data_IF_773608616993
#
_entry.id   IF_773608616993
#
_cell.length_a   1.000
_cell.length_b   1.000
_cell.length_c   1.000
_cell.angle_alpha   90.00
_cell.angle_beta   90.00
_cell.angle_gamma   90.00
#
_symmetry.space_group_name_H-M   'P 1'
#
loop_
_entity.id
_entity.type
_entity.pdbx_description
1 polymer ?
#
# COMPACT_ATOMS: atom_id res chain seq x y z
N UNK A 1 8.14 16.22 -10.11
CA UNK A 1 7.24 15.44 -9.81
C UNK A 1 6.09 15.80 -10.83
N UNK A 2 5.75 14.20 -11.53
CA UNK A 2 4.90 14.59 -12.89
C UNK A 2 2.95 13.99 -11.99
N UNK A 3 2.17 14.82 -12.09
CA UNK A 3 0.65 14.60 -11.42
C UNK A 3 -0.27 15.07 -12.35
N UNK A 4 -1.52 14.33 -13.03
CA UNK A 4 -2.09 14.24 -14.25
C UNK A 4 -1.39 15.09 -14.98
N UNK A 5 -2.12 16.25 -15.38
CA UNK A 5 -0.97 17.10 -16.41
C UNK A 5 0.06 18.22 -15.93
N UNK A 6 0.07 18.44 -14.36
CA UNK A 6 0.68 19.07 -13.89
C UNK A 6 2.20 18.62 -13.63
N UNK A 7 2.75 20.00 -13.11
CA UNK A 7 4.50 19.32 -13.36
C UNK A 7 4.76 20.08 -11.80
N UNK A 8 5.44 19.89 -10.64
CA UNK A 8 5.38 20.09 -9.64
C UNK A 8 6.94 20.15 -8.96
N UNK A 9 7.63 20.81 -8.85
CA UNK A 9 9.57 20.62 -8.37
C UNK A 9 9.14 19.54 -7.07
N UNK A 10 9.74 18.62 -6.66
CA UNK A 10 9.99 18.02 -5.85
C UNK A 10 10.04 18.40 -4.45
N UNK A 11 10.12 19.53 -4.29
CA UNK A 11 10.65 20.21 -2.94
C UNK A 11 9.07 20.99 -2.63
N UNK A 12 8.05 21.16 -3.70
CA UNK A 12 6.76 21.88 -3.72
C UNK A 12 5.62 21.23 -3.79
N UNK A 13 6.02 19.64 -3.35
CA UNK A 13 5.16 18.38 -3.49
C UNK A 13 4.71 18.93 -1.76
N UNK A 14 3.46 19.43 -2.02
CA UNK A 14 2.96 19.23 -0.36
C UNK A 14 1.84 19.61 -0.25
N UNK A 15 0.98 19.14 0.86
CA UNK A 15 -0.17 19.29 1.42
C UNK A 15 -1.18 20.42 1.30
N UNK A 16 -1.84 21.10 1.24
CA UNK A 16 -2.73 22.35 0.93
C UNK A 16 -2.26 22.86 2.09
N UNK A 17 -3.00 21.75 3.03
CA UNK A 17 -3.71 21.45 4.54
C UNK A 17 -2.91 21.91 5.77
N UNK A 18 -1.68 20.71 5.32
CA UNK A 18 -0.69 20.58 6.65
C UNK A 18 0.78 21.09 6.31
N UNK A 19 1.05 21.29 4.64
CA UNK A 19 1.83 21.60 4.35
C UNK A 19 3.19 20.67 4.44
N UNK A 20 2.68 19.33 4.44
CA UNK A 20 3.68 18.36 4.99
C UNK A 20 4.41 17.85 3.41
N UNK A 21 5.70 17.56 2.99
CA UNK A 21 6.16 17.20 1.84
C UNK A 21 5.71 15.69 1.63
N UNK A 22 5.03 15.40 0.86
CA UNK A 22 4.86 14.58 0.27
C UNK A 22 5.61 13.69 -0.96
N UNK A 23 6.20 12.55 -0.12
CA UNK A 23 7.30 11.58 -1.11
C UNK A 23 6.32 10.75 -1.32
N UNK A 24 7.65 9.87 -2.54
CA UNK A 24 7.39 8.67 -3.22
C UNK A 24 7.03 7.57 -2.58
N UNK A 25 6.00 7.07 -2.82
CA UNK A 25 5.08 5.79 -1.87
C UNK A 25 3.79 6.41 -0.99
N UNK A 26 4.07 7.78 -0.74
CA UNK A 26 2.57 8.22 0.04
C UNK A 26 1.58 8.51 -0.99
N UNK A 27 0.48 7.91 -0.88
CA UNK A 27 -0.88 8.22 -1.11
C UNK A 27 -1.19 9.60 -1.25
N UNK A 28 -1.94 10.11 -2.26
CA UNK A 28 -1.92 11.42 -1.89
C UNK A 28 -3.19 11.77 -2.87
N UNK A 29 -4.45 12.89 -2.76
CA UNK A 29 -5.67 13.33 -3.97
C UNK A 29 -5.46 14.70 -4.31
N UNK A 30 -5.46 14.92 -5.34
CA UNK A 30 -5.63 16.53 -6.29
C UNK A 30 -7.01 16.60 -6.14
N UNK A 31 -7.49 17.85 -5.87
CA UNK A 31 -8.90 18.63 -5.99
C UNK A 31 -8.70 18.98 -7.43
N UNK A 32 -9.74 18.75 -8.19
CA UNK A 32 -9.97 18.96 -9.65
C UNK A 32 -10.49 20.54 -9.93
N UNK A 33 -10.70 21.59 -9.04
CA UNK A 33 -11.20 22.90 -9.26
C UNK A 33 -10.09 23.70 -8.89
N UNK A 34 -8.95 23.07 -7.87
CA UNK A 34 -7.91 24.01 -7.56
C UNK A 34 -6.56 23.70 -7.68
N UNK A 35 -6.00 22.41 -8.37
CA UNK A 35 -4.99 21.72 -7.83
C UNK A 35 -4.77 22.09 -6.75
N UNK A 36 -5.61 21.51 -5.85
CA UNK A 36 -4.36 21.48 -4.23
C UNK A 36 -4.35 19.80 -4.46
N UNK A 37 -3.43 19.78 -3.75
CA UNK A 37 -2.65 18.30 -3.25
C UNK A 37 -3.31 18.14 -1.94
N UNK A 38 -3.75 17.07 -1.22
CA UNK A 38 -4.09 16.73 -0.06
C UNK A 38 -3.10 15.56 0.36
N UNK A 39 -2.67 15.29 1.78
CA UNK A 39 -2.22 14.00 2.01
C UNK A 39 -3.76 13.16 2.19
N UNK A 40 -3.48 11.85 2.74
CA UNK A 40 -4.74 10.81 2.81
C UNK A 40 -5.87 11.16 3.89
N UNK A 41 -4.76 11.94 4.90
CA UNK A 41 -5.36 12.58 6.52
C UNK A 41 -6.13 13.60 6.35
N UNK A 42 -5.82 14.67 5.62
CA UNK A 42 -6.50 15.74 5.21
C UNK A 42 -7.72 15.72 4.13
N UNK A 43 -7.34 14.84 3.22
CA UNK A 43 -8.53 14.35 2.43
C UNK A 43 -9.55 13.85 2.66
N UNK A 44 -9.50 13.16 3.77
CA UNK A 44 -10.69 12.24 4.80
C UNK A 44 -11.22 13.71 5.47
N UNK A 45 -11.02 14.33 6.07
CA UNK A 45 -11.17 15.19 6.87
C UNK A 45 -12.30 16.08 6.19
N UNK A 46 -12.06 16.16 4.70
CA UNK A 46 -12.11 17.75 3.71
C UNK A 46 -13.93 16.91 2.79
N UNK A 47 -13.46 15.78 3.41
CA UNK A 47 -15.27 15.15 2.59
C UNK A 47 -16.24 14.73 3.09
N UNK A 48 -16.64 15.46 3.88
CA UNK A 48 -17.69 15.31 4.94
C UNK A 48 -18.71 15.93 4.65
N UNK A 49 -19.28 15.43 3.51
CA UNK A 49 -20.63 16.06 3.08
C UNK A 49 -21.32 15.03 3.71
N UNK A 50 -22.55 14.83 4.51
CA UNK A 50 -23.22 13.97 5.19
C UNK A 50 -24.25 13.17 3.97
N UNK A 51 -24.63 11.85 3.94
CA UNK A 51 -25.52 11.25 3.49
C UNK A 51 -26.32 11.16 4.61
N UNK A 52 -27.67 11.64 4.67
CA UNK A 52 -29.11 11.48 5.43
C UNK A 52 -29.40 10.29 5.66
N UNK A 53 -29.07 9.43 6.91
CA UNK A 53 -30.05 8.51 7.17
C UNK A 53 -31.30 7.82 5.95
N UNK A 54 -31.25 6.57 6.09
CA UNK A 54 -32.07 5.64 6.22
C UNK A 54 -32.35 4.12 6.22
N UNK A 55 -32.42 3.59 7.33
CA UNK A 55 -32.14 1.62 7.73
C UNK A 55 -32.94 1.10 6.23
N UNK A 56 -32.36 -0.16 6.37
CA UNK A 56 -31.91 -1.56 7.32
C UNK A 56 -31.22 -2.78 6.79
N UNK A 57 -30.54 -3.71 6.48
CA UNK A 57 -31.01 -4.56 7.68
C UNK A 57 -29.62 -5.36 8.12
N UNK A 58 -30.38 -6.20 9.43
CA UNK A 58 -29.25 -7.65 10.70
C UNK A 58 -29.06 -8.31 9.59
N UNK A 59 -27.65 -8.43 9.91
CA UNK A 59 -26.89 -9.93 10.12
C UNK A 59 -25.90 -9.66 10.54
N UNK A 60 -25.15 -9.99 11.27
CA UNK A 60 -24.58 -9.70 12.67
C UNK A 60 -23.16 -10.54 11.99
N UNK A 61 -22.04 -10.20 13.02
CA UNK A 61 -20.46 -10.72 13.06
C UNK A 61 -19.86 -10.02 14.15
N UNK A 62 -19.79 -11.06 14.87
CA UNK A 62 -18.73 -10.68 16.10
C UNK A 62 -17.69 -10.62 15.95
N UNK A 63 -17.08 -8.89 15.83
CA UNK A 63 -15.96 -9.06 15.69
C UNK A 63 -15.44 -7.79 16.86
N UNK A 64 -15.19 -9.22 17.86
CA UNK A 64 -14.43 -8.80 19.41
C UNK A 64 -12.63 -9.11 18.72
N UNK A 65 -11.83 -8.31 18.58
CA UNK A 65 -10.60 -8.17 18.68
C UNK A 65 -10.44 -6.40 17.87
N UNK A 66 -10.72 -5.76 19.37
CA UNK A 66 -9.91 -4.27 19.99
C UNK A 66 -8.96 -4.60 20.76
N UNK A 67 -7.98 -4.93 20.17
CA UNK A 67 -6.73 -4.66 21.39
C UNK A 67 -5.70 -3.24 21.05
N UNK A 68 -6.10 -2.66 22.82
CA UNK A 68 -5.76 -1.14 22.51
C UNK A 68 -4.42 -0.94 22.31
N UNK A 69 -3.60 0.19 21.73
CA UNK A 69 -2.43 0.96 22.54
C UNK A 69 -2.93 2.24 22.60
N UNK A 70 -3.14 2.66 23.65
CA UNK A 70 -2.98 3.49 24.72
C UNK A 70 -4.10 4.70 24.61
N UNK A 71 -5.25 4.25 25.79
CA UNK A 71 -5.74 5.34 26.53
C UNK A 71 -4.79 6.10 27.36
N UNK A 72 -4.91 7.17 27.92
CA UNK A 72 -4.64 8.57 28.39
C UNK A 72 -4.00 9.31 27.42
N UNK A 73 -5.13 10.47 27.14
CA UNK A 73 -4.56 11.64 26.60
C UNK A 73 -5.87 12.29 26.28
N UNK A 74 -7.04 13.01 27.12
CA UNK A 74 -6.32 14.27 27.46
C UNK A 74 -7.25 14.59 28.62
N UNK A 75 -6.75 15.19 29.44
CA UNK A 75 -7.41 17.50 30.27
C UNK A 75 -6.78 17.46 31.41
N UNK A 76 -6.11 18.24 30.89
CA UNK A 76 -5.77 19.78 31.35
C UNK A 76 -5.27 20.73 30.94
N UNK A 77 -5.21 21.84 30.71
CA UNK A 77 -4.36 22.75 29.79
C UNK A 77 -3.80 24.41 31.15
N UNK A 78 -3.34 23.92 32.09
CA UNK A 78 -2.73 25.62 32.32
C UNK A 78 -1.12 25.97 32.38
N UNK A 79 -0.80 27.01 31.96
CA UNK A 79 0.04 28.53 31.79
C UNK A 79 1.03 27.72 32.82
N UNK A 80 2.25 28.08 32.51
CA UNK A 80 3.50 28.68 33.47
C UNK A 80 4.75 28.82 33.02
N UNK A 81 5.49 29.69 32.59
CA UNK A 81 6.71 30.50 32.21
C UNK A 81 7.88 29.23 32.81
N UNK A 82 9.29 28.89 32.04
CA UNK A 82 10.59 29.14 32.78
C UNK A 82 11.25 28.18 30.90
N UNK A 83 12.16 29.17 30.86
CA UNK A 83 13.47 28.93 29.57
C UNK A 83 14.36 27.58 29.99
N UNK A 84 15.23 27.70 28.86
CA UNK A 84 15.12 25.81 28.11
C UNK A 84 16.95 25.57 29.01
N UNK A 85 16.71 24.02 28.97
CA UNK A 85 18.38 23.53 29.37
C UNK A 85 18.23 21.96 28.59
N UNK A 86 19.52 22.41 27.59
CA UNK A 86 19.70 21.36 26.95
C UNK A 86 19.87 19.78 27.73
N UNK A 87 19.46 18.88 27.05
CA UNK A 87 19.74 17.32 27.10
C UNK A 87 19.55 16.61 25.72
N UNK A 88 20.35 17.59 24.90
CA UNK A 88 20.21 16.28 23.50
C UNK A 88 20.63 14.97 24.01
N UNK A 89 20.11 13.60 23.44
CA UNK A 89 20.56 12.13 23.19
C UNK A 89 20.71 12.16 21.97
N UNK A 90 21.25 11.17 21.48
CA UNK A 90 21.04 11.06 19.89
C UNK A 90 21.41 9.47 18.86
N UNK A 91 20.62 8.75 18.53
CA UNK A 91 20.71 7.82 17.64
C UNK A 91 19.85 6.73 18.53
N UNK A 92 18.82 6.01 17.53
CA UNK A 92 18.90 4.47 17.23
C UNK A 92 18.68 4.31 15.76
N UNK A 93 19.87 3.56 15.26
CA UNK A 93 20.48 3.21 13.87
C UNK A 93 18.93 3.18 12.71
N UNK A 94 19.29 3.77 11.93
CA UNK A 94 19.03 3.16 10.54
C UNK A 94 19.30 2.00 10.09
N UNK A 95 18.62 0.86 10.35
CA UNK A 95 18.63 -0.56 10.16
C UNK A 95 18.64 -0.39 8.69
N UNK A 96 19.66 -0.43 7.85
CA UNK A 96 19.81 -0.62 6.54
C UNK A 96 19.32 -2.12 6.46
N UNK A 97 18.45 -1.76 5.73
CA UNK A 97 17.46 -3.13 5.41
C UNK A 97 18.15 -4.02 4.56
N UNK A 98 18.65 -5.13 5.41
CA UNK A 98 19.59 -6.56 4.65
C UNK A 98 18.42 -7.14 3.93
N UNK A 99 18.87 -7.33 2.09
CA UNK A 99 18.06 -7.91 1.67
C UNK A 99 18.43 -9.90 2.37
N UNK A 100 16.81 -10.33 2.60
CA UNK A 100 17.09 -11.87 2.85
C UNK A 100 17.40 -12.25 1.26
N UNK A 101 18.58 -13.07 1.20
CA UNK A 101 18.14 -14.38 -0.11
C UNK A 101 17.52 -15.76 0.59
N UNK A 102 16.52 -15.46 -0.18
CA UNK A 102 16.01 -17.22 -0.43
C UNK A 102 16.30 -18.22 -0.77
N UNK A 103 16.58 -19.32 0.00
CA UNK A 103 17.25 -20.63 0.26
C UNK A 103 16.77 -21.19 -1.06
N UNK A 104 16.58 -22.30 -1.58
CA UNK A 104 15.82 -23.12 -2.42
C UNK A 104 14.98 -23.74 -2.27
N UNK A 105 15.21 -24.11 -1.15
CA UNK A 105 14.48 -25.22 -0.17
C UNK A 105 12.89 -23.92 0.19
N UNK A 106 13.24 -23.37 0.86
CA UNK A 106 12.33 -22.14 1.29
C UNK A 106 11.37 -21.83 -0.17
N UNK A 107 11.78 -21.44 -1.48
CA UNK A 107 11.36 -21.05 -2.49
C UNK A 107 10.30 -22.44 -2.88
N UNK A 108 10.82 -23.48 -2.96
CA UNK A 108 10.04 -24.66 -2.83
C UNK A 108 8.57 -24.57 -2.38
N UNK A 109 9.23 -24.88 -1.20
CA UNK A 109 7.84 -24.09 0.14
C UNK A 109 6.74 -23.41 -0.53
N UNK A 110 7.18 -21.96 -0.37
CA UNK A 110 6.32 -21.23 -0.47
C UNK A 110 5.95 -21.81 -2.29
N UNK A 111 6.02 -22.34 -3.16
CA UNK A 111 6.04 -22.15 -4.66
C UNK A 111 4.74 -23.53 -4.41
N UNK A 112 5.01 -24.73 -3.60
CA UNK A 112 4.10 -25.59 -3.64
C UNK A 112 2.71 -25.07 -2.73
N UNK A 113 3.02 -24.08 -1.48
CA UNK A 113 1.88 -23.62 -0.97
C UNK A 113 0.81 -22.65 -2.07
N UNK A 114 1.48 -22.03 -3.01
CA UNK A 114 1.21 -20.80 -3.75
C UNK A 114 0.30 -21.60 -5.16
N UNK A 115 0.79 -22.66 -5.15
CA UNK A 115 0.19 -23.93 -6.23
C UNK A 115 -1.21 -23.84 -5.40
N UNK A 116 -1.39 -24.39 -4.36
CA UNK A 116 -2.72 -25.40 -3.99
C UNK A 116 -3.27 -24.06 -3.21
N UNK A 117 -3.22 -22.94 -2.76
CA UNK A 117 -3.71 -21.92 -2.52
C UNK A 117 -3.22 -20.25 -2.58
N UNK A 118 -3.64 -19.18 -3.62
CA UNK A 118 -2.99 -18.13 -3.83
C UNK A 118 -2.82 -16.89 -2.79
N UNK A 119 -3.99 -17.25 -1.76
CA UNK A 119 -3.94 -16.42 -0.71
C UNK A 119 -4.10 -17.29 0.69
N UNK A 120 -2.75 -17.53 1.52
CA UNK A 120 -2.90 -18.16 2.17
C UNK A 120 -3.50 -17.69 3.50
N UNK A 121 -4.72 -18.95 4.39
CA UNK A 121 -5.19 -18.01 5.52
C UNK A 121 -3.69 -18.20 6.52
N UNK A 122 -4.16 -16.96 7.97
CA UNK A 122 -3.34 -17.03 9.26
C UNK A 122 -2.07 -18.22 9.48
N UNK A 123 -3.39 -18.95 9.64
CA UNK A 123 -3.05 -20.82 10.30
C UNK A 123 -1.64 -21.35 9.62
N UNK A 124 -2.11 -20.76 8.28
CA UNK A 124 -1.69 -21.36 6.76
C UNK A 124 -0.08 -20.46 6.75
N UNK A 125 -0.23 -19.57 7.11
CA UNK A 125 1.51 -18.11 6.86
C UNK A 125 1.69 -18.67 8.13
N UNK A 126 1.56 -19.30 9.59
CA UNK A 126 2.16 -19.63 10.87
C UNK A 126 2.76 -20.58 10.23
N UNK A 127 2.29 -22.06 10.14
CA UNK A 127 2.84 -23.13 9.42
C UNK A 127 4.01 -22.88 8.37
N UNK A 128 4.18 -21.76 7.34
CA UNK A 128 4.98 -21.43 6.91
C UNK A 128 5.82 -20.32 7.01
N UNK A 129 5.65 -19.71 8.25
CA UNK A 129 6.74 -19.43 9.34
C UNK A 129 7.51 -20.67 10.04
N UNK A 130 7.32 -21.88 10.41
CA UNK A 130 7.66 -22.82 11.21
C UNK A 130 8.73 -23.47 10.10
N UNK A 131 7.78 -23.63 8.52
CA UNK A 131 8.38 -24.56 8.21
C UNK A 131 9.82 -24.10 7.42
N UNK A 132 9.94 -22.69 7.09
CA UNK A 132 10.56 -22.08 6.17
C UNK A 132 11.59 -20.96 7.26
N UNK A 133 11.87 -20.86 8.51
CA UNK A 133 11.97 -20.08 9.29
C UNK A 133 12.20 -18.63 8.72
N UNK A 134 11.53 -18.35 8.34
CA UNK A 134 11.20 -16.59 7.41
C UNK A 134 10.24 -15.92 8.65
N UNK A 135 10.73 -14.84 8.66
CA UNK A 135 10.03 -13.78 9.33
C UNK A 135 8.57 -13.47 8.89
N UNK A 136 7.51 -13.82 9.35
CA UNK A 136 6.15 -13.22 8.98
C UNK A 136 6.01 -12.20 8.13
N UNK A 137 6.41 -10.87 7.71
CA UNK A 137 7.15 -10.13 7.06
C UNK A 137 7.43 -10.88 5.70
N UNK A 138 7.99 -11.22 5.69
CA UNK A 138 8.59 -11.86 4.04
C UNK A 138 7.93 -12.50 3.62
N UNK A 139 7.19 -13.83 4.23
CA UNK A 139 5.81 -14.79 3.60
C UNK A 139 5.18 -13.76 3.13
N UNK A 140 4.61 -12.38 3.91
CA UNK A 140 3.72 -12.17 3.44
C UNK A 140 3.72 -10.95 2.20
N UNK A 141 4.96 -10.43 1.97
CA UNK A 141 5.51 -9.69 0.46
C UNK A 141 5.89 -11.00 -0.33
N UNK A 142 6.49 -11.87 0.06
CA UNK A 142 6.60 -13.20 -1.07
C UNK A 142 5.08 -13.41 -1.59
N UNK A 143 4.30 -13.40 -1.08
CA UNK A 143 2.86 -14.12 -1.75
C UNK A 143 2.26 -12.70 -2.33
N UNK A 144 2.41 -11.49 -1.72
CA UNK A 144 2.15 -10.21 -2.27
C UNK A 144 2.91 -10.14 -3.99
N UNK A 145 3.94 -10.11 -4.12
CA UNK A 145 4.84 -9.77 -5.23
C UNK A 145 4.68 -11.25 -5.83
N UNK A 146 4.72 -12.17 -5.50
CA UNK A 146 4.37 -13.54 -6.62
C UNK A 146 2.83 -12.99 -7.10
N UNK A 147 1.98 -12.55 -6.46
CA UNK A 147 0.43 -12.25 -7.11
C UNK A 147 0.98 -11.07 -7.97
N UNK A 148 1.44 -9.88 -7.43
CA UNK A 148 1.94 -9.38 -8.65
C UNK A 148 2.57 -9.74 -10.00
N UNK A 149 3.61 -10.74 -9.98
CA UNK A 149 4.47 -10.68 -10.73
C UNK A 149 3.22 -11.77 -12.12
N UNK A 150 2.43 -12.31 -11.46
CA UNK A 150 1.26 -13.32 -12.09
C UNK A 150 0.29 -12.43 -12.92
N UNK A 151 -0.02 -11.50 -11.92
CA UNK A 151 -0.46 -10.66 -13.21
C UNK A 151 0.07 -9.96 -13.85
N UNK A 152 1.03 -9.27 -13.22
CA UNK A 152 1.95 -8.54 -14.67
C UNK A 152 1.97 -9.88 -16.16
N UNK A 153 2.33 -10.84 -15.53
CA UNK A 153 3.00 -12.27 -16.50
C UNK A 153 1.31 -12.12 -17.11
N UNK A 154 0.43 -12.25 -16.95
CA UNK A 154 -0.86 -12.38 -17.40
C UNK A 154 -1.27 -11.07 -18.66
N UNK A 155 -1.13 -9.93 -18.07
CA UNK A 155 -1.45 -8.83 -19.08
C UNK A 155 -0.47 -8.85 -20.10
N UNK A 156 0.91 -9.22 -19.80
CA UNK A 156 2.08 -9.48 -20.75
C UNK A 156 1.69 -9.56 -22.22
N UNK A 157 0.99 -11.23 -21.40
CA UNK A 157 0.82 -12.74 -21.86
C UNK A 157 -0.72 -12.15 -23.07
N UNK A 158 -1.47 -11.16 -22.69
CA UNK A 158 -3.04 -11.14 -23.46
C UNK A 158 -2.66 -10.04 -23.85
N UNK A 159 -1.71 -8.82 -23.85
CA UNK A 159 -0.99 -7.39 -24.57
C UNK A 159 -0.22 -8.46 -25.89
N UNK A 160 0.71 -9.86 -25.94
CA UNK A 160 1.18 -10.60 -26.83
C UNK A 160 0.35 -11.23 -28.10
N UNK A 161 -0.95 -11.53 -27.35
CA UNK A 161 -2.02 -12.16 -28.16
C UNK A 161 -2.69 -11.09 -29.00
N UNK A 162 -3.56 -9.83 -28.64
CA UNK A 162 -4.06 -8.72 -28.89
C UNK A 162 -2.78 -8.35 -30.07
N UNK A 163 -1.75 -8.05 -30.09
CA UNK A 163 -1.04 -7.54 -31.26
C UNK A 163 -0.80 -9.04 -32.43
N UNK A 164 -0.11 -10.37 -31.83
CA UNK A 164 -0.51 -10.99 -32.97
C UNK A 164 -1.64 -11.27 -33.80
N UNK A 165 -3.20 -11.17 -32.73
CA UNK A 165 -4.34 -10.84 -33.04
C UNK A 165 -4.43 -10.02 -34.79
N UNK A 166 -3.94 -8.51 -33.91
CA UNK A 166 -4.04 -7.24 -35.02
C UNK A 166 -2.86 -7.64 -36.15
N UNK A 167 -1.66 -8.46 -36.00
CA UNK A 167 -0.98 -8.61 -36.93
C UNK A 167 -1.25 -9.60 -38.30
N UNK A 168 -2.31 -10.73 -37.66
CA UNK A 168 -2.80 -11.77 -38.31
C UNK A 168 -3.83 -10.88 -39.10
N UNK A 169 -4.62 -9.88 -38.75
CA UNK A 169 -5.66 -9.35 -39.50
C UNK A 169 -5.09 -8.67 -40.42
N UNK A 170 -4.00 -7.78 -40.61
CA UNK A 170 -3.29 -6.95 -41.01
C UNK A 170 -2.73 -7.58 -42.30
N UNK A 171 -2.70 -8.65 -42.31
CA UNK A 171 -1.81 -10.09 -43.08
C UNK A 171 -3.04 -10.20 -43.69
N UNK A 172 -3.96 -10.48 -43.55
CA UNK A 172 -4.87 -10.91 -44.32
C UNK A 172 -5.35 -10.00 -44.71
N UNK A 173 -5.73 -8.86 -44.61
CA UNK A 173 -6.84 -7.75 -45.07
C UNK A 173 -5.12 -7.58 -46.62
N UNK A 174 -3.87 -7.41 -46.55
CA UNK A 174 -2.99 -7.88 -47.30
C UNK A 174 -3.19 -8.82 -48.71
N UNK A 175 -3.33 -9.88 -48.01
CA UNK A 175 -3.65 -10.72 -48.74
C UNK A 175 -4.73 -11.25 -49.46
N UNK A 176 -6.06 -10.25 -49.38
CA UNK A 176 -6.89 -10.59 -49.48
C UNK A 176 -7.44 -8.98 -50.47
N UNK A 177 -6.70 -8.16 -50.68
CA UNK A 177 -6.77 -7.21 -51.69
C UNK A 177 -5.88 -7.15 -53.19
#
# INVERSE_FOLDING_TARGET
MKVKESYYHAECFTCSSCDKKLTIGEEFVVKEQDEEILCRTDCDNSNIEQPSSNKTDMYGRDDEDNWDGSTLASLDNQMSNTPPLSLRSPKSDESTRVRTVLNEKQLLTLKACYAANARPDAMMKEHLVEMTGLSPRVIRVWFQNKRCKDKKKQIAMKNMEEKAETVSFLLKNLLFS
#
